data_IF_928303646628
#
_entry.id   IF_928303646628
#
_cell.length_a   1.000
_cell.length_b   1.000
_cell.length_c   1.000
_cell.angle_alpha   90.00
_cell.angle_beta   90.00
_cell.angle_gamma   90.00
#
_symmetry.space_group_name_H-M   'P 1'
#
loop_
_entity.id
_entity.type
_entity.pdbx_description
1 polymer ?
#
# COMPACT_ATOMS: atom_id res chain seq x y z
N UNK A 1 -7.10 -34.73 -8.12
CA UNK A 1 -7.96 -33.99 -7.26
C UNK A 1 -7.94 -34.47 -5.87
N UNK A 2 -8.49 -35.96 -5.88
CA UNK A 2 -8.18 -36.56 -4.71
C UNK A 2 -6.37 -36.75 -4.17
N UNK A 3 -5.59 -37.20 -4.85
CA UNK A 3 -4.02 -37.28 -4.59
C UNK A 3 -3.60 -36.14 -4.04
N UNK A 4 -3.71 -34.69 -4.83
CA UNK A 4 -3.59 -33.75 -4.85
C UNK A 4 -3.76 -33.00 -3.10
N UNK A 5 -5.02 -33.46 -2.99
CA UNK A 5 -5.42 -32.72 -1.84
C UNK A 5 -5.30 -33.70 -0.34
N UNK A 6 -4.52 -34.65 -0.58
CA UNK A 6 -4.01 -35.68 -0.03
C UNK A 6 -2.35 -35.87 0.33
N UNK A 7 -1.86 -34.43 -0.42
CA UNK A 7 -0.62 -34.19 -0.59
C UNK A 7 0.13 -35.23 -1.37
N UNK A 8 -0.60 -36.09 -1.97
CA UNK A 8 0.43 -37.35 -2.64
C UNK A 8 0.16 -37.22 -4.22
N UNK A 9 0.50 -36.31 -4.92
CA UNK A 9 0.55 -35.89 -6.49
C UNK A 9 1.70 -35.97 -6.21
N UNK A 10 1.98 -36.61 -7.33
CA UNK A 10 3.56 -36.86 -7.79
C UNK A 10 3.24 -36.32 -9.60
N UNK A 11 2.36 -35.78 -9.62
CA UNK A 11 2.41 -35.40 -11.63
C UNK A 11 1.98 -33.86 -11.13
N UNK A 12 1.98 -32.80 -9.93
CA UNK A 12 2.46 -31.86 -9.95
C UNK A 12 3.50 -31.39 -9.22
N UNK A 13 4.68 -30.50 -10.34
CA UNK A 13 5.79 -29.98 -9.32
C UNK A 13 5.95 -28.49 -9.23
N UNK A 14 5.99 -28.01 -8.46
CA UNK A 14 6.61 -26.32 -8.28
C UNK A 14 7.33 -25.74 -8.29
N UNK A 15 8.09 -24.89 -8.89
CA UNK A 15 9.51 -24.50 -8.62
C UNK A 15 9.67 -22.73 -8.17
N UNK A 16 9.80 -22.59 -7.14
CA UNK A 16 10.03 -21.13 -7.12
C UNK A 16 11.15 -20.37 -7.34
N UNK A 17 11.31 -19.49 -8.43
CA UNK A 17 12.26 -19.25 -9.24
C UNK A 17 13.08 -18.03 -8.69
N UNK A 18 12.39 -17.50 -7.61
CA UNK A 18 13.40 -16.43 -6.44
C UNK A 18 14.12 -17.54 -5.94
N UNK A 19 13.99 -18.60 -5.29
CA UNK A 19 14.70 -19.62 -5.04
C UNK A 19 15.87 -20.39 -6.16
N UNK A 20 15.28 -20.89 -6.67
CA UNK A 20 15.67 -21.85 -7.98
C UNK A 20 15.79 -20.99 -9.40
N UNK A 21 16.81 -19.90 -9.59
CA UNK A 21 17.05 -19.05 -10.64
C UNK A 21 17.73 -19.76 -11.90
N UNK A 22 19.02 -20.66 -11.48
CA UNK A 22 20.20 -20.76 -12.58
C UNK A 22 19.49 -22.31 -13.38
N UNK A 23 20.53 -22.01 -14.18
CA UNK A 23 20.39 -22.64 -15.31
C UNK A 23 19.96 -24.57 -15.46
N UNK A 24 20.88 -24.96 -13.90
CA UNK A 24 20.90 -26.17 -13.55
C UNK A 24 19.62 -26.78 -13.11
N UNK A 25 19.13 -25.62 -12.28
CA UNK A 25 17.67 -25.52 -11.84
C UNK A 25 16.78 -26.13 -12.85
N UNK A 26 16.29 -25.30 -14.33
CA UNK A 26 16.07 -25.31 -15.47
C UNK A 26 16.12 -26.61 -16.13
N UNK A 27 17.65 -26.90 -16.02
CA UNK A 27 17.43 -28.35 -16.84
C UNK A 27 17.57 -29.64 -16.18
N UNK A 28 17.28 -29.58 -14.45
CA UNK A 28 16.90 -30.73 -14.25
C UNK A 28 15.34 -30.58 -14.43
N UNK A 29 14.46 -29.13 -13.98
CA UNK A 29 13.40 -29.11 -14.47
C UNK A 29 12.92 -29.93 -15.64
N UNK A 30 13.72 -29.49 -16.64
CA UNK A 30 13.26 -29.91 -18.03
C UNK A 30 13.47 -31.68 -17.87
N UNK A 31 14.48 -32.03 -17.64
CA UNK A 31 14.60 -33.67 -17.23
C UNK A 31 13.55 -34.19 -17.01
N UNK A 32 12.86 -33.97 -15.64
CA UNK A 32 11.68 -34.17 -15.15
C UNK A 32 10.39 -34.07 -16.21
N UNK A 33 10.47 -33.50 -17.04
CA UNK A 33 9.18 -32.69 -18.13
C UNK A 33 9.24 -33.86 -19.28
N UNK A 34 10.49 -34.72 -18.85
CA UNK A 34 10.53 -35.70 -20.15
C UNK A 34 9.76 -37.24 -19.68
N UNK A 35 9.87 -36.91 -18.68
CA UNK A 35 9.60 -38.11 -18.01
C UNK A 35 7.60 -38.21 -17.88
N UNK A 36 7.20 -39.43 -18.66
CA UNK A 36 5.43 -39.31 -18.85
C UNK A 36 4.97 -39.74 -17.55
N UNK A 37 3.97 -39.43 -17.19
CA UNK A 37 3.38 -39.75 -15.77
C UNK A 37 2.76 -40.92 -15.56
N UNK A 38 3.19 -41.63 -14.44
CA UNK A 38 2.85 -43.03 -14.34
C UNK A 38 0.78 -43.26 -13.78
N UNK A 39 0.89 -42.04 -13.72
CA UNK A 39 -1.06 -42.20 -13.09
C UNK A 39 -1.37 -40.83 -13.40
N UNK A 40 -2.53 -40.68 -14.31
CA UNK A 40 -3.08 -39.55 -15.20
C UNK A 40 -2.29 -39.66 -16.35
N UNK A 41 -2.59 -38.61 -17.06
CA UNK A 41 -2.60 -37.85 -18.28
C UNK A 41 -1.33 -37.10 -18.62
N UNK A 42 -1.51 -35.70 -17.62
CA UNK A 42 -0.88 -35.05 -17.76
C UNK A 42 -0.09 -34.87 -16.31
N UNK A 43 0.95 -34.09 -16.04
CA UNK A 43 2.14 -33.59 -15.51
C UNK A 43 2.53 -32.05 -15.41
N UNK A 44 1.56 -31.31 -14.18
CA UNK A 44 1.80 -30.16 -14.45
C UNK A 44 3.18 -29.41 -13.38
N UNK A 45 3.70 -28.50 -14.12
CA UNK A 45 4.59 -27.85 -13.63
C UNK A 45 4.54 -26.69 -13.52
N UNK A 46 4.37 -26.50 -11.99
CA UNK A 46 4.05 -24.46 -11.99
C UNK A 46 5.03 -23.54 -11.37
N UNK A 47 5.52 -22.64 -11.63
CA UNK A 47 6.82 -22.07 -12.19
C UNK A 47 6.31 -20.33 -11.33
N UNK A 48 6.89 -20.54 -10.14
CA UNK A 48 6.27 -19.08 -9.29
C UNK A 48 7.05 -18.26 -9.47
N UNK A 49 7.19 -16.87 -9.91
CA UNK A 49 8.05 -15.35 -10.01
C UNK A 49 8.70 -15.95 -10.84
N UNK A 50 8.11 -16.54 -12.21
CA UNK A 50 8.89 -17.08 -13.09
C UNK A 50 9.90 -15.76 -13.61
N UNK A 51 9.47 -14.49 -13.40
CA UNK A 51 10.94 -13.68 -14.10
C UNK A 51 12.03 -13.14 -13.29
N UNK A 52 12.41 -13.93 -12.04
CA UNK A 52 13.04 -13.94 -11.40
C UNK A 52 14.62 -14.76 -11.85
N UNK A 53 13.96 -15.70 -13.00
CA UNK A 53 14.70 -16.64 -13.72
C UNK A 53 15.82 -15.97 -14.18
N UNK A 54 16.90 -16.02 -14.62
CA UNK A 54 18.19 -15.67 -14.91
C UNK A 54 18.03 -15.48 -16.78
N UNK A 55 18.48 -14.66 -17.54
CA UNK A 55 18.95 -15.05 -18.63
C UNK A 55 19.21 -16.04 -19.51
N UNK A 56 19.75 -17.02 -19.32
CA UNK A 56 20.60 -18.12 -19.58
C UNK A 56 19.31 -19.16 -19.19
N UNK A 57 18.90 -19.39 -17.82
CA UNK A 57 17.34 -20.34 -17.88
C UNK A 57 16.57 -20.33 -18.34
N UNK A 58 16.27 -18.67 -18.82
CA UNK A 58 14.84 -18.47 -19.83
C UNK A 58 15.34 -19.14 -21.23
N UNK A 59 16.78 -18.96 -21.59
CA UNK A 59 16.82 -19.55 -22.91
C UNK A 59 16.75 -21.37 -22.61
N UNK A 60 17.54 -21.39 -21.99
CA UNK A 60 17.36 -22.98 -21.65
C UNK A 60 15.92 -23.90 -21.48
N UNK A 61 14.95 -23.09 -21.26
CA UNK A 61 13.27 -23.14 -21.04
C UNK A 61 12.79 -23.56 -22.72
N UNK A 62 12.93 -22.39 -22.99
CA UNK A 62 12.51 -21.64 -24.24
C UNK A 62 12.34 -22.56 -24.92
N UNK A 63 13.13 -23.96 -25.64
CA UNK A 63 13.03 -24.74 -26.28
C UNK A 63 11.77 -25.83 -25.92
N UNK A 64 12.10 -26.14 -24.68
CA UNK A 64 10.80 -27.03 -24.01
C UNK A 64 9.35 -26.54 -24.15
N UNK A 65 9.34 -25.12 -23.92
CA UNK A 65 7.97 -24.01 -24.28
C UNK A 65 7.69 -24.14 -25.61
N UNK A 66 8.54 -23.95 -27.17
CA UNK A 66 8.24 -24.04 -28.21
C UNK A 66 7.68 -25.54 -28.36
N UNK A 67 8.03 -26.59 -28.34
CA UNK A 67 8.03 -27.86 -28.51
C UNK A 67 7.26 -28.70 -27.12
N UNK A 68 6.58 -28.56 -26.68
CA UNK A 68 6.38 -28.91 -25.32
C UNK A 68 5.66 -30.44 -25.53
N UNK A 69 6.18 -31.56 -24.48
CA UNK A 69 5.71 -33.20 -24.21
C UNK A 69 4.47 -32.82 -24.31
N UNK A 70 3.26 -33.52 -25.10
CA UNK A 70 1.72 -33.48 -25.40
C UNK A 70 1.29 -33.99 -23.67
N UNK A 71 2.29 -34.29 -22.91
CA UNK A 71 2.00 -34.51 -21.05
C UNK A 71 1.79 -33.37 -20.40
N UNK A 72 3.00 -32.84 -20.88
CA UNK A 72 3.52 -31.59 -19.87
C UNK A 72 2.66 -30.20 -20.00
N UNK A 73 2.09 -29.95 -18.65
CA UNK A 73 1.39 -28.45 -18.76
C UNK A 73 2.47 -27.56 -18.14
N UNK A 74 2.12 -25.93 -18.59
CA UNK A 74 3.48 -25.21 -17.78
C UNK A 74 2.40 -24.15 -17.09
N UNK A 75 2.02 -23.96 -15.80
CA UNK A 75 1.76 -22.60 -15.65
C UNK A 75 3.11 -21.90 -15.03
N UNK A 76 3.14 -20.71 -15.78
CA UNK A 76 4.08 -19.76 -15.35
C UNK A 76 3.36 -18.52 -14.47
N UNK A 77 3.38 -18.27 -13.44
CA UNK A 77 3.49 -16.99 -12.44
C UNK A 77 4.50 -15.98 -12.23
N UNK A 78 4.11 -14.55 -12.16
CA UNK A 78 4.75 -13.77 -12.02
C UNK A 78 3.76 -12.60 -11.66
N UNK A 79 4.63 -11.65 -10.92
CA UNK A 79 3.85 -10.38 -10.38
C UNK A 79 3.96 -9.29 -11.31
N UNK A 80 5.48 -9.67 -12.51
CA UNK A 80 6.19 -8.87 -13.05
C UNK A 80 6.05 -8.97 -14.32
N UNK A 81 4.66 -9.11 -15.31
CA UNK A 81 4.87 -9.60 -16.40
C UNK A 81 5.52 -8.77 -17.90
N UNK A 82 5.94 -7.59 -17.44
CA UNK A 82 6.80 -6.58 -17.96
C UNK A 82 8.11 -7.10 -18.52
N UNK A 83 8.99 -7.98 -16.96
CA UNK A 83 9.91 -8.30 -17.34
C UNK A 83 10.25 -10.01 -18.13
N UNK A 84 8.68 -10.22 -18.58
CA UNK A 84 9.02 -11.74 -19.32
C UNK A 84 9.16 -11.13 -20.76
N UNK A 85 9.92 -11.93 -21.21
CA UNK A 85 10.43 -12.10 -22.57
C UNK A 85 9.38 -12.23 -23.80
N UNK A 86 9.36 -11.26 -24.75
CA UNK A 86 8.19 -11.18 -25.89
C UNK A 86 8.11 -13.06 -26.54
N UNK A 87 9.19 -13.81 -26.67
CA UNK A 87 9.29 -14.98 -27.02
C UNK A 87 8.61 -15.96 -25.98
N UNK A 88 8.74 -15.80 -25.17
CA UNK A 88 7.79 -16.85 -24.01
C UNK A 88 6.30 -15.79 -23.66
N UNK A 89 5.66 -14.94 -23.59
CA UNK A 89 4.61 -14.56 -24.23
C UNK A 89 3.76 -15.01 -25.21
N UNK A 90 4.92 -14.94 -26.28
CA UNK A 90 3.77 -15.12 -27.93
C UNK A 90 3.44 -17.07 -27.71
N UNK A 91 3.86 -17.73 -26.88
CA UNK A 91 3.97 -19.23 -26.86
C UNK A 91 2.80 -19.27 -25.70
N UNK A 92 2.26 -18.34 -24.70
CA UNK A 92 1.57 -18.72 -23.27
C UNK A 92 0.26 -18.32 -23.53
N UNK A 93 -0.62 -18.80 -23.43
CA UNK A 93 -1.70 -18.01 -22.92
C UNK A 93 -1.80 -17.45 -21.71
N UNK A 94 -1.88 -15.89 -21.92
CA UNK A 94 -2.22 -15.14 -20.59
C UNK A 94 -3.58 -15.02 -19.90
N UNK A 95 -3.69 -15.29 -18.83
CA UNK A 95 -4.22 -14.26 -17.77
C UNK A 95 -3.93 -13.73 -16.95
N UNK A 96 -4.22 -12.14 -16.76
CA UNK A 96 -4.32 -11.28 -16.05
C UNK A 96 -5.12 -11.42 -14.44
N UNK A 97 -4.73 -11.03 -13.66
CA UNK A 97 -5.48 -11.27 -12.49
C UNK A 97 -5.44 -9.69 -11.57
N UNK A 98 -6.45 -8.92 -11.62
CA UNK A 98 -6.50 -7.66 -10.89
C UNK A 98 -6.26 -7.99 -9.27
N UNK A 99 -5.84 -7.02 -8.57
CA UNK A 99 -5.95 -6.65 -7.22
C UNK A 99 -7.43 -6.71 -7.14
N UNK A 100 -7.65 -7.43 -5.77
CA UNK A 100 -8.65 -7.66 -4.93
C UNK A 100 -9.29 -6.58 -4.55
N UNK A 101 -10.65 -6.02 -4.99
CA UNK A 101 -11.14 -4.86 -4.55
C UNK A 101 -10.85 -4.67 -3.01
N UNK A 102 -10.83 -3.74 -2.06
CA UNK A 102 -10.96 -3.64 -0.52
C UNK A 102 -12.70 -4.22 -0.17
N UNK A 103 -13.82 -3.83 -0.77
CA UNK A 103 -15.22 -3.82 -0.21
C UNK A 103 -14.86 -5.84 -0.39
N UNK A 104 -14.60 -6.65 -1.48
CA UNK A 104 -14.07 -8.18 -1.61
C UNK A 104 -13.42 -8.68 -0.27
N UNK A 105 -12.14 -7.97 0.20
CA UNK A 105 -11.72 -8.06 0.78
C UNK A 105 -12.29 -8.35 2.45
N UNK A 106 -13.08 -6.87 2.75
CA UNK A 106 -13.88 -6.62 3.79
C UNK A 106 -14.75 -8.28 4.10
N UNK A 107 -15.31 -7.73 2.92
CA UNK A 107 -16.33 -9.00 2.63
C UNK A 107 -16.32 -10.77 3.47
N UNK A 108 -14.88 -10.83 2.88
CA UNK A 108 -14.02 -12.12 2.88
C UNK A 108 -13.69 -12.40 4.44
N UNK A 109 -13.16 -11.09 4.90
CA UNK A 109 -12.82 -10.88 6.06
C UNK A 109 -13.67 -11.15 7.72
N UNK A 110 -15.02 -10.19 7.36
CA UNK A 110 -16.46 -10.85 7.54
C UNK A 110 -16.84 -12.21 8.05
N UNK A 111 -16.72 -12.97 6.76
CA UNK A 111 -16.95 -14.48 6.52
C UNK A 111 -15.91 -15.12 7.66
N UNK A 112 -14.91 -14.78 7.58
CA UNK A 112 -13.76 -15.26 7.98
C UNK A 112 -13.74 -15.08 10.08
N UNK A 113 -13.99 -13.90 10.38
CA UNK A 113 -14.05 -13.27 11.40
C UNK A 113 -15.64 -14.07 12.36
N UNK A 114 -16.56 -14.45 11.29
CA UNK A 114 -18.15 -15.24 11.59
C UNK A 114 -17.37 -16.33 11.74
N UNK A 115 -16.69 -17.33 11.40
CA UNK A 115 -16.56 -18.27 11.44
C UNK A 115 -15.31 -18.52 12.94
N UNK A 116 -15.05 -17.61 13.01
CA UNK A 116 -13.93 -18.04 14.30
C UNK A 116 -14.23 -17.43 15.63
N UNK A 117 -15.44 -16.71 15.29
CA UNK A 117 -16.05 -16.22 16.71
C UNK A 117 -15.87 -14.96 17.35
N UNK A 118 -15.10 -14.18 16.07
CA UNK A 118 -14.06 -12.98 16.30
C UNK A 118 -15.40 -11.79 15.96
N UNK A 119 -15.09 -11.00 17.01
CA UNK A 119 -16.12 -9.46 17.00
C UNK A 119 -15.28 -8.45 16.49
N UNK A 120 -15.02 -8.20 15.20
CA UNK A 120 -14.65 -6.84 14.08
C UNK A 120 -15.68 -6.04 13.74
N UNK A 121 -15.02 -4.73 13.86
CA UNK A 121 -15.56 -3.78 13.97
C UNK A 121 -15.24 -3.36 11.86
N UNK A 122 -16.20 -2.64 11.57
CA UNK A 122 -15.95 -2.34 10.14
C UNK A 122 -14.60 -1.45 9.47
N UNK A 123 -14.26 -0.75 10.29
CA UNK A 123 -13.33 0.40 10.53
C UNK A 123 -12.36 -0.62 10.51
N UNK A 124 -12.34 -1.40 11.47
CA UNK A 124 -10.87 -2.33 11.55
C UNK A 124 -10.49 -3.26 10.22
N UNK A 125 -11.60 -4.10 9.79
CA UNK A 125 -11.75 -4.40 8.73
C UNK A 125 -11.56 -4.14 7.15
N UNK A 126 -11.63 -2.74 7.25
CA UNK A 126 -11.34 -2.22 5.94
C UNK A 126 -9.85 -1.71 5.95
N UNK A 127 -9.36 -1.26 7.17
CA UNK A 127 -8.10 -0.61 7.55
C UNK A 127 -7.09 -1.95 7.07
N UNK A 128 -7.28 -3.42 7.43
CA UNK A 128 -6.39 -4.63 7.66
C UNK A 128 -6.42 -4.51 5.43
N UNK A 129 -7.58 -4.43 4.87
CA UNK A 129 -8.06 -4.37 3.36
C UNK A 129 -6.84 -3.43 2.80
N UNK A 130 -7.25 -2.43 3.17
CA UNK A 130 -6.44 -1.21 2.56
C UNK A 130 -5.22 -1.79 2.63
N UNK A 131 -4.57 -1.74 3.85
CA UNK A 131 -3.13 -2.13 3.59
C UNK A 131 -2.72 -3.25 2.99
N UNK A 132 -3.38 -4.02 2.79
CA UNK A 132 -2.97 -5.22 2.25
C UNK A 132 -3.09 -5.55 0.72
N UNK A 133 -3.56 -3.77 -0.07
CA UNK A 133 -3.33 -3.41 -0.99
C UNK A 133 -3.88 -4.55 -2.26
N UNK A 134 -4.65 -5.02 -1.98
CA UNK A 134 -5.87 -6.20 -2.84
C UNK A 134 -4.68 -7.28 -3.00
N UNK A 135 -3.97 -8.34 -1.50
CA UNK A 135 -3.10 -9.31 -1.47
C UNK A 135 -4.37 -9.73 -0.34
N UNK A 136 -4.76 -10.99 -0.85
CA UNK A 136 -5.39 -11.59 -0.10
C UNK A 136 -4.46 -12.38 1.19
N UNK A 137 -3.82 -13.02 0.55
CA UNK A 137 -2.36 -13.46 1.79
C UNK A 137 -1.80 -12.69 2.67
N UNK A 138 -1.77 -11.59 2.76
CA UNK A 138 -1.50 -10.27 3.35
C UNK A 138 -2.53 -9.85 4.45
N UNK A 139 -3.63 -9.99 3.63
CA UNK A 139 -5.21 -9.49 4.36
C UNK A 139 -5.20 -10.39 5.63
N UNK A 140 -5.02 -11.61 5.27
CA UNK A 140 -5.04 -12.71 6.44
C UNK A 140 -3.78 -12.93 7.42
N UNK A 141 -2.93 -12.57 6.65
CA UNK A 141 -1.58 -12.45 7.36
C UNK A 141 -1.45 -11.57 8.90
N UNK A 142 -2.49 -10.50 8.22
CA UNK A 142 -2.60 -8.43 9.20
C UNK A 142 -3.72 -9.42 9.82
N UNK A 143 -4.73 -9.64 9.87
CA UNK A 143 -5.87 -10.19 10.54
C UNK A 143 -5.83 -11.33 11.36
N UNK A 144 -4.50 -12.25 11.31
CA UNK A 144 -4.13 -13.25 11.94
C UNK A 144 -3.64 -12.35 13.23
N UNK A 145 -2.55 -11.71 13.04
CA UNK A 145 -1.59 -10.47 13.43
C UNK A 145 -2.57 -9.92 14.63
N UNK A 146 -3.56 -9.14 14.05
CA UNK A 146 -4.28 -8.16 15.10
C UNK A 146 -5.41 -9.32 15.89
N UNK A 147 -5.84 -10.42 15.53
CA UNK A 147 -6.46 -11.50 16.09
C UNK A 147 -5.27 -11.63 17.61
N UNK A 148 -4.18 -11.96 17.35
CA UNK A 148 -2.91 -12.81 18.37
C UNK A 148 -2.81 -11.85 19.52
N UNK A 149 -2.84 -10.06 19.13
CA UNK A 149 -2.51 -8.91 19.85
C UNK A 149 -3.84 -8.60 20.97
N UNK A 150 -4.79 -8.13 19.71
CA UNK A 150 -6.27 -8.08 20.49
C UNK A 150 -7.26 -9.03 20.88
N UNK A 151 -6.82 -10.05 20.59
CA UNK A 151 -8.12 -11.27 21.10
C UNK A 151 -8.78 -10.98 20.27
N UNK A 152 -10.37 -11.80 20.56
CA UNK A 152 -11.64 -12.12 20.06
C UNK A 152 -12.34 -10.52 19.68
N UNK A 153 -11.94 -9.21 20.38
CA UNK A 153 -12.92 -8.62 19.48
C UNK A 153 -11.47 -7.32 19.35
N UNK A 154 -12.09 -7.26 17.77
CA UNK A 154 -11.04 -6.21 17.02
C UNK A 154 -11.38 -5.10 17.01
N UNK A 155 -10.77 -3.91 18.02
CA UNK A 155 -11.31 -2.30 17.81
C UNK A 155 -10.46 -1.58 16.57
N UNK A 156 -11.10 -0.66 16.31
CA UNK A 156 -9.84 -0.13 15.13
C UNK A 156 -8.74 0.24 15.83
N UNK A 157 -8.94 1.27 16.96
CA UNK A 157 -7.66 1.69 17.55
C UNK A 157 -6.76 0.65 17.79
N UNK A 158 -6.82 -0.49 18.65
CA UNK A 158 -6.14 -1.30 18.72
C UNK A 158 -5.60 -1.93 17.45
N UNK A 159 -6.15 -2.15 16.57
CA UNK A 159 -5.88 -2.82 15.05
C UNK A 159 -4.82 -1.88 14.45
N UNK A 160 -5.16 -0.43 14.04
CA UNK A 160 -4.35 0.90 14.08
C UNK A 160 -3.14 0.33 14.35
N UNK A 161 -3.23 0.17 15.86
CA UNK A 161 -1.85 0.25 16.34
C UNK A 161 -0.90 -1.04 16.60
N UNK A 162 -1.61 -2.10 16.26
CA UNK A 162 -0.89 -3.28 16.12
C UNK A 162 -0.44 -3.33 14.86
N UNK A 163 -1.00 -2.91 13.53
CA UNK A 163 -0.18 -2.97 12.49
C UNK A 163 0.37 -1.67 11.73
N UNK A 164 0.63 -0.80 12.84
CA UNK A 164 1.49 0.45 12.84
C UNK A 164 1.04 1.48 11.71
N UNK A 165 -0.02 1.57 11.98
CA UNK A 165 -1.31 2.96 11.17
C UNK A 165 -1.28 3.69 11.73
N UNK A 166 -1.46 4.97 11.75
CA UNK A 166 -1.59 6.03 11.91
C UNK A 166 -3.36 5.77 11.96
N UNK A 167 -4.13 6.20 12.83
CA UNK A 167 -5.35 6.67 13.01
C UNK A 167 -5.82 7.86 12.22
N UNK A 168 -7.36 7.02 11.85
CA UNK A 168 -7.88 8.49 10.79
C UNK A 168 -8.07 9.47 11.80
N UNK A 169 -8.57 9.35 12.61
CA UNK A 169 -8.95 10.79 13.80
C UNK A 169 -7.78 11.68 13.51
N UNK A 170 -6.14 10.97 14.15
CA UNK A 170 -5.09 11.87 13.96
C UNK A 170 -5.39 12.84 12.65
N UNK A 171 -5.69 11.96 11.05
CA UNK A 171 -5.30 12.97 10.13
C UNK A 171 -6.75 14.04 9.88
N UNK A 172 -7.91 13.63 10.70
CA UNK A 172 -8.97 14.21 10.45
C UNK A 172 -8.81 15.51 11.50
N UNK A 173 -8.21 15.44 12.66
CA UNK A 173 -7.84 16.71 13.66
C UNK A 173 -6.61 17.43 13.38
N UNK A 174 -5.64 16.66 12.55
CA UNK A 174 -4.41 17.54 12.22
C UNK A 174 -4.83 18.50 10.85
N UNK A 175 -5.88 17.86 9.95
CA UNK A 175 -6.79 19.21 9.10
C UNK A 175 -7.38 20.02 9.38
N UNK A 176 -8.72 20.03 10.46
CA UNK A 176 -8.76 21.22 10.87
C UNK A 176 -7.71 22.01 11.46
N UNK A 177 -6.79 21.55 12.29
CA UNK A 177 -5.79 22.91 13.24
C UNK A 177 -4.92 23.15 11.78
N UNK A 178 -4.63 22.53 10.63
CA UNK A 178 -4.32 23.43 9.84
C UNK A 178 -5.17 24.42 8.90
N UNK A 179 -5.98 23.98 8.38
CA UNK A 179 -7.23 24.57 8.02
C UNK A 179 -7.54 25.64 8.54
N UNK A 180 -7.72 25.60 10.13
CA UNK A 180 -8.27 26.60 11.20
C UNK A 180 -6.57 27.94 10.85
N UNK A 181 -5.23 27.46 10.50
CA UNK A 181 -3.66 28.40 10.87
C UNK A 181 -3.39 28.10 11.57
N UNK A 182 -4.07 27.37 12.87
CA UNK A 182 -3.23 26.75 14.27
C UNK A 182 -1.66 25.96 13.79
N UNK A 183 -0.62 26.80 13.55
CA UNK A 183 0.82 26.33 13.03
C UNK A 183 1.40 25.74 14.55
N UNK A 184 0.87 26.19 15.96
CA UNK A 184 1.28 25.36 17.42
C UNK A 184 0.63 24.42 17.47
N UNK A 185 -0.21 24.19 17.34
CA UNK A 185 -0.70 22.82 17.51
C UNK A 185 -0.61 21.47 16.54
N UNK A 186 -0.48 22.39 15.15
CA UNK A 186 0.06 21.44 14.39
C UNK A 186 0.89 20.83 14.58
N UNK A 187 1.77 21.44 15.31
CA UNK A 187 3.37 20.79 15.70
C UNK A 187 3.50 20.13 16.64
N UNK A 188 2.80 20.45 17.56
CA UNK A 188 2.64 19.66 19.13
C UNK A 188 1.86 18.46 18.71
N UNK A 189 0.44 18.63 17.89
CA UNK A 189 0.07 17.10 17.11
C UNK A 189 0.92 16.18 16.66
N UNK A 190 2.19 16.72 15.90
CA UNK A 190 3.21 16.09 14.98
C UNK A 190 4.34 15.65 15.99
N UNK A 191 4.52 15.73 16.99
CA UNK A 191 5.17 15.57 17.93
C UNK A 191 4.75 14.58 18.86
N UNK A 192 4.08 14.19 19.72
CA UNK A 192 2.83 13.50 19.56
C UNK A 192 3.31 12.12 19.20
N UNK A 193 2.73 12.46 17.40
CA UNK A 193 2.77 11.35 16.63
C UNK A 193 4.04 10.79 16.28
N UNK A 194 5.41 11.32 16.50
CA UNK A 194 6.72 10.62 16.41
C UNK A 194 7.11 10.37 17.92
N UNK A 195 6.52 10.88 19.10
CA UNK A 195 6.61 10.01 20.62
C UNK A 195 6.04 8.63 20.58
N UNK A 196 5.03 8.21 19.63
CA UNK A 196 4.46 7.00 19.12
C UNK A 196 4.86 6.12 18.62
N UNK A 197 6.04 6.41 18.22
CA UNK A 197 7.46 5.70 17.55
C UNK A 197 7.20 5.93 15.64
N UNK A 198 6.18 6.84 15.19
CA UNK A 198 5.89 7.08 13.81
C UNK A 198 6.82 7.55 13.00
N UNK A 199 7.12 7.69 12.00
CA UNK A 199 8.31 8.40 11.29
C UNK A 199 7.35 9.50 10.72
N UNK A 200 8.36 10.82 10.46
CA UNK A 200 7.89 12.34 9.83
C UNK A 200 7.59 11.36 8.29
N UNK A 201 8.17 10.73 7.83
CA UNK A 201 7.56 10.15 6.33
C UNK A 201 6.38 9.48 6.07
N UNK A 202 6.12 8.87 6.88
CA UNK A 202 5.00 7.49 7.17
C UNK A 202 3.61 8.77 7.44
N UNK A 203 3.87 9.84 8.64
CA UNK A 203 2.98 10.77 8.65
C UNK A 203 2.78 11.51 7.39
N UNK A 204 3.46 12.07 7.02
CA UNK A 204 3.38 13.04 5.38
C UNK A 204 2.78 12.32 4.36
N UNK A 205 3.45 11.07 4.16
CA UNK A 205 2.50 10.05 2.99
C UNK A 205 1.03 10.11 3.47
N UNK A 206 0.59 9.64 4.75
CA UNK A 206 -0.82 9.57 5.03
C UNK A 206 -1.76 10.85 5.43
N UNK A 207 -0.75 12.03 5.65
CA UNK A 207 -1.51 12.77 5.21
C UNK A 207 -1.81 13.35 3.62
N UNK A 208 -0.71 13.13 3.13
CA UNK A 208 -1.26 13.73 1.79
C UNK A 208 -2.28 12.90 1.10
N UNK A 209 -2.20 11.83 1.77
CA UNK A 209 -3.46 10.62 0.96
C UNK A 209 -4.33 10.93 1.53
N UNK A 210 -4.39 11.61 3.20
CA UNK A 210 -5.96 11.94 3.69
C UNK A 210 -6.37 12.79 3.13
N UNK A 211 -5.75 14.49 2.48
CA UNK A 211 -5.89 15.37 2.06
C UNK A 211 -6.13 14.84 0.55
N UNK A 212 -5.51 14.10 -0.20
CA UNK A 212 -6.17 14.00 -1.64
C UNK A 212 -7.67 13.40 -1.24
N UNK A 213 -8.22 12.25 -0.28
CA UNK A 213 -8.81 11.80 0.10
C UNK A 213 -10.27 12.56 -0.23
N UNK A 214 -10.14 14.18 0.90
CA UNK A 214 -10.85 14.63 1.22
C UNK A 214 -11.32 15.33 -0.21
N UNK A 215 -10.38 15.90 -0.97
CA UNK A 215 -10.72 16.54 -2.64
C UNK A 215 -11.31 15.57 -3.42
N UNK A 216 -11.04 14.07 -3.41
CA UNK A 216 -11.99 13.33 -4.53
C UNK A 216 -13.28 13.40 -3.61
N UNK A 217 -13.41 13.24 -1.77
CA UNK A 217 -14.88 13.24 -1.64
C UNK A 217 -15.78 13.99 -1.75
N UNK A 218 -15.32 15.25 -2.34
CA UNK A 218 -16.13 16.50 -2.79
C UNK A 218 -17.23 16.34 -3.50
N UNK A 219 -17.26 15.40 -4.69
CA UNK A 219 -17.74 15.28 -5.83
C UNK A 219 -18.59 13.95 -5.84
N UNK A 220 -19.60 13.77 -5.85
CA UNK A 220 -20.20 12.14 -6.43
C UNK A 220 -19.88 11.46 -7.13
N UNK A 221 -19.55 11.74 -8.63
CA UNK A 221 -18.87 11.12 -9.33
C UNK A 221 -17.32 9.97 -9.59
N UNK A 222 -16.56 11.28 -7.85
CA UNK A 222 -14.98 10.23 -7.85
C UNK A 222 -15.02 9.80 -6.54
N UNK A 223 -16.44 9.59 -5.71
CA UNK A 223 -16.80 8.79 -4.69
C UNK A 223 -16.36 7.29 -5.24
N UNK A 224 -16.31 6.61 -6.13
CA UNK A 224 -15.80 5.80 -6.31
C UNK A 224 -14.81 5.30 -6.43
N UNK A 225 -13.60 6.39 -6.30
CA UNK A 225 -12.03 6.63 -6.37
C UNK A 225 -11.69 6.25 -5.07
N UNK A 226 -12.66 6.08 -3.67
CA UNK A 226 -12.56 6.02 -2.69
C UNK A 226 -12.54 4.80 -2.20
N UNK A 227 -11.92 4.19 -1.52
CA UNK A 227 -11.69 2.96 -1.02
C UNK A 227 -12.50 2.72 0.78
N UNK A 228 -13.30 3.69 1.26
CA UNK A 228 -13.99 3.49 2.72
C UNK A 228 -15.21 3.35 2.35
N UNK A 229 -15.74 2.77 3.54
CA UNK A 229 -17.51 2.14 3.93
C UNK A 229 -17.66 2.83 5.05
N UNK A 230 -19.17 2.81 5.02
CA UNK A 230 -19.82 3.43 6.39
C UNK A 230 -19.79 4.33 6.39
N UNK A 231 -19.38 4.68 8.41
CA UNK A 231 -19.04 5.58 8.48
C UNK A 231 -17.98 6.84 8.50
N UNK A 232 -17.05 6.38 7.85
CA UNK A 232 -16.11 6.79 7.61
C UNK A 232 -15.94 7.77 6.26
N UNK A 233 -17.07 7.22 5.32
CA UNK A 233 -16.96 7.29 4.01
C UNK A 233 -18.08 9.33 3.84
N UNK A 234 -19.32 9.12 5.67
CA UNK A 234 -19.62 10.21 5.87
C UNK A 234 -18.84 11.59 6.41
N UNK A 235 -17.67 10.64 7.47
CA UNK A 235 -16.60 11.98 8.44
C UNK A 235 -16.10 12.41 6.88
N UNK A 236 -15.40 11.86 5.39
CA UNK A 236 -15.03 12.03 4.51
C UNK A 236 -15.81 13.38 3.73
N UNK A 237 -16.70 12.81 3.81
CA UNK A 237 -18.08 13.27 2.87
C UNK A 237 -17.93 15.08 3.85
N UNK A 238 -18.06 14.94 5.30
CA UNK A 238 -18.65 16.11 5.99
C UNK A 238 -17.21 17.22 5.93
N UNK A 239 -16.07 16.27 6.10
CA UNK A 239 -14.77 17.70 6.42
C UNK A 239 -14.70 18.13 5.02
N UNK A 240 -14.77 17.06 4.12
CA UNK A 240 -14.91 17.80 2.66
C UNK A 240 -14.83 18.75 2.48
N UNK A 241 -16.77 18.98 2.69
CA UNK A 241 -17.17 20.21 2.91
C UNK A 241 -16.78 21.49 3.40
N UNK A 242 -16.46 21.32 4.51
CA UNK A 242 -15.48 22.11 5.38
C UNK A 242 -14.13 23.00 4.62
N UNK A 243 -13.41 22.07 3.55
CA UNK A 243 -12.38 22.16 3.29
C UNK A 243 -12.60 23.00 1.49
N UNK A 244 -11.66 24.27 1.87
CA UNK A 244 -11.73 24.93 0.37
C UNK A 244 -10.89 24.14 -0.54
N UNK A 245 -10.87 23.97 -1.91
CA UNK A 245 -10.40 23.00 -2.74
C UNK A 245 -9.14 23.83 -3.25
N UNK A 246 -9.07 25.21 -2.92
CA UNK A 246 -7.77 25.75 -2.98
C UNK A 246 -6.79 25.24 -1.42
N UNK A 247 -7.40 25.19 -0.60
CA UNK A 247 -6.23 25.10 0.47
C UNK A 247 -5.76 23.47 0.13
N UNK A 248 -6.60 22.74 -0.17
CA UNK A 248 -6.46 20.79 -0.66
C UNK A 248 -5.38 20.72 -1.21
N UNK A 249 -5.41 21.75 -2.91
CA UNK A 249 -4.57 21.83 -3.82
C UNK A 249 -2.64 22.41 -3.26
N UNK A 250 -2.97 23.39 -2.56
CA UNK A 250 -2.09 23.89 -2.23
C UNK A 250 -1.52 22.87 -0.99
N UNK A 251 -2.06 22.43 -0.20
CA UNK A 251 -1.62 21.17 0.70
C UNK A 251 -0.85 20.23 -0.08
N UNK A 252 -1.47 19.70 -0.54
CA UNK A 252 -1.20 18.40 -1.37
C UNK A 252 0.04 18.69 -2.31
N UNK A 253 0.38 20.03 -2.40
CA UNK A 253 0.81 20.35 -3.90
C UNK A 253 2.75 20.49 -2.95
N UNK A 254 2.20 21.23 -1.59
CA UNK A 254 3.53 21.02 -0.95
C UNK A 254 3.58 19.88 -0.15
N UNK A 255 3.06 19.33 0.24
CA UNK A 255 3.36 17.51 0.75
C UNK A 255 4.26 17.02 -0.09
N UNK A 256 3.73 16.51 -1.73
CA UNK A 256 4.18 16.07 -2.48
C UNK A 256 5.66 16.87 -2.75
N UNK A 257 5.72 17.72 -3.10
CA UNK A 257 7.08 18.57 -2.85
C UNK A 257 8.23 17.50 -2.13
N UNK A 258 7.54 17.66 -0.69
CA UNK A 258 8.35 17.52 0.42
C UNK A 258 8.68 16.18 0.83
N UNK A 259 7.48 15.26 0.34
CA UNK A 259 8.14 13.72 -0.08
C UNK A 259 9.17 13.18 -0.85
N UNK A 260 9.43 14.35 -2.28
CA UNK A 260 9.92 14.21 -2.88
C UNK A 260 11.96 14.42 -2.38
N UNK A 261 12.01 14.98 -1.30
CA UNK A 261 12.98 15.42 -0.72
C UNK A 261 13.57 15.29 0.92
N UNK A 262 12.80 14.48 1.23
CA UNK A 262 12.49 13.66 2.98
C UNK A 262 13.79 12.89 2.84
N UNK A 263 13.79 12.22 1.97
CA UNK A 263 14.94 10.87 1.84
C UNK A 263 16.36 11.18 1.79
N UNK A 264 16.67 12.85 1.35
CA UNK A 264 17.58 13.51 1.51
C UNK A 264 17.81 14.34 2.23
N UNK A 265 17.05 14.51 3.19
CA UNK A 265 17.28 15.53 4.47
C UNK A 265 17.70 15.10 5.42
N UNK A 266 18.92 15.63 5.67
CA UNK A 266 19.95 15.23 6.85
C UNK A 266 18.95 15.36 8.24
N UNK A 267 17.94 16.44 8.11
CA UNK A 267 16.64 16.85 9.28
C UNK A 267 15.45 16.57 8.96
N UNK A 268 14.77 15.36 8.89
CA UNK A 268 13.64 15.28 8.19
C UNK A 268 12.13 15.63 9.04
N UNK A 269 12.64 15.52 10.63
CA UNK A 269 11.38 16.80 11.37
C UNK A 269 11.61 17.73 10.70
N UNK A 270 12.88 18.53 10.94
CA UNK A 270 12.71 20.26 10.51
C UNK A 270 12.12 20.07 9.85
N UNK A 271 11.75 19.58 8.44
CA UNK A 271 11.35 19.47 6.79
C UNK A 271 10.02 19.13 6.72
N UNK A 272 9.64 18.29 7.72
CA UNK A 272 7.96 18.36 8.38
C UNK A 272 7.27 19.37 8.93
N UNK A 273 8.12 20.29 9.72
CA UNK A 273 7.57 21.24 10.73
C UNK A 273 7.72 22.53 9.41
N UNK A 274 8.46 22.63 9.03
CA UNK A 274 8.45 23.84 7.84
C UNK A 274 7.41 23.40 7.04
N UNK A 275 6.98 22.31 6.32
CA UNK A 275 5.96 21.94 5.77
C UNK A 275 4.02 22.23 6.24
N UNK A 276 4.21 21.72 7.63
CA UNK A 276 3.02 21.94 8.60
C UNK A 276 2.59 23.39 8.32
N UNK A 277 3.56 23.93 8.87
CA UNK A 277 3.62 25.68 9.15
C UNK A 277 3.24 26.34 7.43
N UNK A 278 3.87 26.08 6.88
CA UNK A 278 3.50 26.76 5.58
C UNK A 278 2.12 25.98 4.93
N UNK A 279 1.43 24.82 5.13
CA UNK A 279 0.06 24.24 4.97
C UNK A 279 -0.80 25.46 5.80
N UNK A 280 -0.61 25.38 7.31
CA UNK A 280 -1.38 26.57 7.90
C UNK A 280 -1.34 27.57 7.80
N UNK A 281 -0.61 28.13 7.17
CA UNK A 281 -0.58 29.40 6.47
C UNK A 281 -1.26 30.06 4.92
N UNK A 282 -1.42 28.77 4.74
CA UNK A 282 -3.00 28.36 3.64
C UNK A 282 -4.20 28.42 4.11
N UNK A 283 -4.50 28.44 5.18
CA UNK A 283 -5.86 28.40 5.90
C UNK A 283 -6.24 29.85 5.92
N UNK A 284 -5.25 30.65 6.61
CA UNK A 284 -5.00 32.20 7.21
C UNK A 284 -5.69 32.56 6.05
N UNK A 285 -5.41 32.66 5.01
CA UNK A 285 -5.33 33.25 3.66
C UNK A 285 -6.99 34.39 3.47
N UNK A 286 -7.92 33.95 4.62
CA UNK A 286 -9.00 34.30 4.16
C UNK A 286 -10.00 35.34 5.30
N UNK A 287 -9.23 35.80 6.29
CA UNK A 287 -9.32 36.55 7.27
C UNK A 287 -8.47 37.69 7.94
N UNK A 288 -7.94 38.16 7.48
CA UNK A 288 -7.47 38.95 8.20
C UNK A 288 -5.94 40.01 7.01
N UNK A 289 -5.70 41.14 6.92
CA UNK A 289 -5.10 41.55 5.95
C UNK A 289 -3.47 41.79 7.05
N UNK A 290 -2.86 41.20 6.46
CA UNK A 290 -0.97 41.18 7.17
C UNK A 290 -0.88 42.56 7.37
N UNK A 291 -0.97 43.16 8.47
CA UNK A 291 -0.85 44.15 9.34
C UNK A 291 1.11 43.42 9.00
N UNK A 292 2.22 44.55 8.04
CA UNK A 292 3.60 44.27 7.82
C UNK A 292 3.89 44.76 9.00
N UNK A 293 4.59 43.86 9.65
CA UNK A 293 5.46 43.99 10.80
C UNK A 293 7.04 44.84 10.62
N UNK A 294 6.94 45.65 10.84
CA UNK A 294 7.69 47.06 10.79
C UNK A 294 8.84 46.55 11.75
N UNK A 295 9.80 45.18 11.91
CA UNK A 295 11.29 45.38 12.09
C UNK A 295 11.67 46.24 11.87
N UNK A 296 12.08 47.51 12.91
CA UNK A 296 13.26 47.94 13.27
C UNK A 296 14.27 47.41 12.81
N UNK A 297 15.07 48.14 11.58
CA UNK A 297 16.25 47.68 10.92
C UNK A 297 17.63 48.15 12.10
N UNK A 298 18.03 47.45 13.68
CA UNK A 298 19.13 48.03 13.71
C UNK A 298 20.44 48.91 12.85
N UNK A 299 20.09 50.19 13.50
CA UNK A 299 20.85 51.69 13.44
C UNK A 299 22.20 50.86 12.98
N UNK A 300 23.04 50.98 11.95
CA UNK A 300 24.42 50.74 11.91
C UNK A 300 25.01 52.17 13.06
N UNK A 301 25.44 51.48 13.56
CA UNK A 301 27.04 52.87 14.57
C UNK A 301 28.02 52.73 13.48
N UNK A 302 27.74 53.92 12.52
CA UNK A 302 28.92 54.40 11.94
C UNK A 302 29.62 54.91 13.24
N UNK A 303 30.89 54.00 13.35
CA UNK A 303 32.17 54.43 14.05
C UNK A 303 32.77 55.51 12.69
N UNK A 304 33.13 57.10 12.94
CA UNK A 304 33.67 57.90 12.44
C UNK A 304 35.31 57.74 12.74
N UNK A 305 36.06 57.54 11.98
CA UNK A 305 37.92 57.43 12.29
C UNK A 305 38.78 57.89 13.19
#
# INVERSE_FOLDING_TARGET
CRSFNDGRSLNIHELDAASNNSVEDIRSLIEQVRIIPQVGRYSVFIIDEVHMLSAAAFNAFLKTLEEPPAHAIFILATTEKHKIIPTILSRCQIYDFNRIRVEDSVEYLKYIASQEGITADDESLNLIAQKADGGMRDALSMFDKAVSFCGQELRYQEVAQTLNVLDYDTYFSMTETLLSGNYVEALLSFDNVLARGFSGQTFMAGLNRHLRDLLVARNEPSLRLLEFTGTLMERYRTQAGACPPEFLFGAISLLTDLDGKIRQSSNQRLLVELGLMKIAGLGKKKNSPVDPVNLPLPELVRTAP
#
